data_IF_642908463463
#
_entry.id   IF_642908463463
#
_cell.length_a   1.000
_cell.length_b   1.000
_cell.length_c   1.000
_cell.angle_alpha   90.00
_cell.angle_beta   90.00
_cell.angle_gamma   90.00
#
_symmetry.space_group_name_H-M   'P 1'
#
loop_
_entity.id
_entity.type
_entity.pdbx_description
1 polymer ?
#
# COMPACT_ATOMS: atom_id res chain seq x y z
N UNK A 1 -16.71 8.13 -8.83
CA UNK A 1 -16.32 6.83 -9.84
C UNK A 1 -17.52 6.69 -11.08
N UNK A 2 -18.64 7.62 -11.18
CA UNK A 2 -18.78 7.73 -12.64
C UNK A 2 -18.46 8.11 -13.99
N UNK A 3 -17.52 9.48 -13.27
CA UNK A 3 -16.41 9.60 -14.59
C UNK A 3 -15.37 8.28 -14.97
N UNK A 4 -14.83 7.48 -14.63
CA UNK A 4 -13.78 6.64 -14.74
C UNK A 4 -13.86 5.82 -16.32
N UNK A 5 -15.33 5.55 -16.59
CA UNK A 5 -15.48 4.78 -17.68
C UNK A 5 -15.76 5.69 -18.83
N UNK A 6 -16.28 6.93 -18.29
CA UNK A 6 -16.64 7.96 -19.64
C UNK A 6 -14.54 8.58 -19.99
N UNK A 7 -13.87 8.82 -18.56
CA UNK A 7 -12.26 8.85 -18.85
C UNK A 7 -11.61 7.61 -19.79
N UNK A 8 -12.24 6.60 -19.52
CA UNK A 8 -11.94 5.28 -20.22
C UNK A 8 -12.09 5.41 -21.64
N UNK A 9 -13.65 5.93 -22.17
CA UNK A 9 -14.05 5.82 -23.60
C UNK A 9 -13.12 6.79 -24.33
N UNK A 10 -12.67 7.75 -23.89
CA UNK A 10 -11.87 8.68 -24.33
C UNK A 10 -10.37 8.15 -24.54
N UNK A 11 -9.90 6.79 -24.37
CA UNK A 11 -8.73 6.69 -24.78
C UNK A 11 -7.95 7.28 -23.48
N UNK A 12 -8.02 8.08 -22.42
CA UNK A 12 -7.14 8.26 -21.34
C UNK A 12 -7.19 7.21 -20.19
N UNK A 13 -6.12 7.33 -20.20
CA UNK A 13 -5.53 6.13 -18.85
C UNK A 13 -5.87 6.94 -17.40
N UNK A 14 -6.42 6.43 -16.39
CA UNK A 14 -6.75 6.46 -14.83
C UNK A 14 -5.67 5.81 -14.15
N UNK A 15 -5.36 7.22 -13.25
CA UNK A 15 -4.58 6.40 -12.01
C UNK A 15 -5.33 7.37 -10.41
N UNK A 16 -5.12 6.21 -9.49
CA UNK A 16 -5.68 6.58 -8.35
C UNK A 16 -4.40 6.39 -7.51
N UNK A 17 -4.29 7.59 -6.40
CA UNK A 17 -3.13 7.33 -5.46
C UNK A 17 -4.02 7.25 -3.86
N UNK A 18 -3.62 6.33 -3.13
CA UNK A 18 -4.37 6.04 -1.82
C UNK A 18 -3.01 6.14 -0.73
N UNK A 19 -3.82 6.66 0.18
CA UNK A 19 -2.79 6.39 1.70
C UNK A 19 -3.05 5.57 2.27
N UNK A 20 -2.33 4.68 3.15
CA UNK A 20 -2.66 3.40 3.85
C UNK A 20 -1.98 4.37 5.47
N UNK A 21 -2.95 3.74 6.17
CA UNK A 21 -2.43 4.85 8.00
C UNK A 21 -3.14 5.82 8.43
N UNK A 22 -4.08 6.53 7.49
CA UNK A 22 -4.94 7.47 7.75
C UNK A 22 -5.47 7.79 8.93
N UNK A 23 -4.93 8.73 9.52
CA UNK A 23 -6.11 8.75 11.09
C UNK A 23 -7.41 7.96 10.85
N UNK A 24 -7.95 7.14 11.52
CA UNK A 24 -9.60 6.60 12.30
C UNK A 24 -9.87 5.95 10.57
N UNK A 25 -8.80 5.47 9.77
CA UNK A 25 -8.93 4.39 8.92
C UNK A 25 -9.12 2.97 9.47
N UNK A 26 -9.79 2.07 8.90
CA UNK A 26 -9.64 0.70 9.07
C UNK A 26 -9.66 -0.08 8.21
N UNK A 27 -8.99 -1.46 8.58
CA UNK A 27 -8.52 -2.56 7.54
C UNK A 27 -10.26 -2.57 6.67
N UNK A 28 -11.07 -2.27 7.22
CA UNK A 28 -12.05 -2.74 6.27
C UNK A 28 -12.57 -1.60 5.20
N UNK A 29 -12.40 -0.39 5.85
CA UNK A 29 -12.44 0.66 5.19
C UNK A 29 -11.57 0.86 3.97
N UNK A 30 -9.91 0.41 4.27
CA UNK A 30 -9.22 0.79 3.03
C UNK A 30 -9.71 -0.56 2.04
N UNK A 31 -9.60 -1.66 2.56
CA UNK A 31 -10.05 -2.76 1.58
C UNK A 31 -11.22 -2.91 1.13
N UNK A 32 -12.49 -1.69 1.17
CA UNK A 32 -13.38 -1.33 0.41
C UNK A 32 -12.82 -0.24 -0.35
N UNK A 33 -11.80 1.01 -0.41
CA UNK A 33 -11.51 1.28 -0.97
C UNK A 33 -10.66 1.41 -2.15
N UNK A 34 -9.97 -0.27 -2.01
CA UNK A 34 -9.63 -0.71 -3.17
C UNK A 34 -10.65 -1.72 -4.05
N UNK A 35 -11.42 -2.00 -3.41
CA UNK A 35 -12.33 -2.93 -4.19
C UNK A 35 -13.07 -1.63 -5.08
N UNK A 36 -13.40 -0.53 -4.50
CA UNK A 36 -14.15 0.27 -5.02
C UNK A 36 -12.95 0.54 -6.28
N UNK A 37 -12.06 1.23 -6.01
CA UNK A 37 -11.39 1.34 -7.72
C UNK A 37 -10.73 0.37 -8.57
N UNK A 38 -10.84 -0.95 -7.77
CA UNK A 38 -10.52 -1.72 -8.77
C UNK A 38 -12.14 -2.35 -10.15
N UNK A 39 -13.21 -2.36 -8.96
CA UNK A 39 -14.10 -2.30 -9.83
C UNK A 39 -14.24 -1.08 -10.82
N UNK A 40 -14.21 0.01 -10.60
CA UNK A 40 -13.99 1.29 -10.93
C UNK A 40 -13.05 1.00 -12.38
N UNK A 41 -12.48 -0.05 -12.63
CA UNK A 41 -11.59 -0.01 -13.57
C UNK A 41 -10.41 0.87 -13.53
N UNK A 42 -9.95 1.16 -12.68
CA UNK A 42 -8.95 2.46 -12.47
C UNK A 42 -7.88 1.52 -13.34
N UNK A 43 -7.03 2.08 -14.62
CA UNK A 43 -5.61 1.51 -14.87
C UNK A 43 -4.51 1.44 -13.90
N UNK A 44 -4.21 2.45 -12.96
CA UNK A 44 -3.68 2.11 -12.21
C UNK A 44 -3.94 2.71 -10.59
N UNK A 45 -3.51 2.18 -9.57
CA UNK A 45 -3.46 1.98 -7.94
C UNK A 45 -2.30 1.93 -7.66
N UNK A 46 -2.15 3.16 -6.98
CA UNK A 46 -0.71 3.06 -6.24
C UNK A 46 -1.64 3.55 -4.38
N UNK A 47 -0.95 2.65 -3.74
CA UNK A 47 -0.92 2.38 -2.63
C UNK A 47 0.70 2.91 -1.66
N UNK A 48 0.26 4.09 -1.05
CA UNK A 48 1.39 4.68 -0.34
C UNK A 48 1.01 4.32 1.10
N UNK A 49 2.02 4.41 2.07
CA UNK A 49 2.06 4.39 3.87
C UNK A 49 2.16 5.53 3.85
N UNK A 50 1.32 5.84 4.70
CA UNK A 50 1.01 7.87 5.21
C UNK A 50 2.18 7.82 6.15
N UNK A 51 2.77 9.09 5.23
CA UNK A 51 4.08 9.86 6.26
C UNK A 51 3.78 10.82 6.91
N UNK A 52 4.51 10.72 8.25
CA UNK A 52 4.36 11.82 9.11
C UNK A 52 5.03 13.31 8.66
N UNK A 53 4.60 14.13 7.91
CA UNK A 53 5.18 15.06 7.86
C UNK A 53 5.60 15.93 8.53
N UNK A 54 6.32 16.49 9.02
CA UNK A 54 7.16 17.87 10.26
C UNK A 54 6.46 19.00 9.65
N UNK A 55 5.59 19.57 10.93
CA UNK A 55 4.40 20.66 10.44
C UNK A 55 3.01 20.51 9.98
N UNK A 56 2.64 19.44 9.81
CA UNK A 56 1.13 18.90 9.51
C UNK A 56 0.32 18.99 10.91
N UNK A 57 -0.60 18.75 10.80
CA UNK A 57 -1.83 18.63 11.95
C UNK A 57 -1.54 17.64 12.34
N UNK A 58 -1.36 16.34 11.64
CA UNK A 58 -1.62 14.91 11.80
C UNK A 58 -0.22 14.53 12.70
N UNK A 59 0.84 15.81 12.58
CA UNK A 59 1.89 15.41 13.23
C UNK A 59 2.31 16.10 14.85
N UNK A 60 1.06 16.84 15.29
CA UNK A 60 1.44 17.44 16.43
C UNK A 60 0.96 16.53 17.88
N UNK A 61 1.46 16.67 18.45
CA UNK A 61 1.35 15.96 19.89
C UNK A 61 -0.54 15.48 20.00
N UNK A 62 -1.30 16.38 19.99
CA UNK A 62 -2.68 16.41 20.02
C UNK A 62 -3.20 15.26 19.20
N UNK A 63 -2.93 15.48 18.11
CA UNK A 63 -2.97 14.31 16.71
C UNK A 63 -2.54 13.42 17.27
N UNK A 64 -1.52 12.87 17.40
CA UNK A 64 -0.84 11.44 17.73
C UNK A 64 -1.40 10.86 18.72
N UNK A 65 -1.72 11.47 20.27
CA UNK A 65 -2.63 11.04 21.48
C UNK A 65 -3.81 11.05 21.04
N UNK A 66 -4.79 11.53 20.40
CA UNK A 66 -6.00 11.49 20.10
C UNK A 66 -6.29 10.15 19.01
N UNK A 67 -5.66 9.76 17.88
CA UNK A 67 -5.50 8.84 17.06
C UNK A 67 -4.90 7.35 17.65
N UNK A 68 -4.29 7.62 18.58
CA UNK A 68 -3.04 7.33 19.63
C UNK A 68 -1.86 6.33 17.92
N UNK A 69 -1.72 7.33 17.12
CA UNK A 69 -0.82 6.88 16.48
C UNK A 69 0.28 5.72 16.66
N UNK A 70 0.71 5.00 16.22
CA UNK A 70 1.86 4.03 16.11
C UNK A 70 2.68 4.32 14.56
N UNK A 71 3.90 4.62 14.88
CA UNK A 71 4.95 5.72 13.94
C UNK A 71 6.29 4.69 14.55
N UNK A 72 6.96 4.46 13.14
CA UNK A 72 8.42 4.12 12.80
C UNK A 72 8.93 4.79 11.86
N UNK A 73 10.14 4.33 11.63
CA UNK A 73 11.08 5.17 10.62
C UNK A 73 11.38 4.03 9.65
N UNK A 74 11.79 4.21 8.55
CA UNK A 74 12.66 4.01 7.53
C UNK A 74 13.04 4.79 6.47
N UNK A 75 14.44 3.96 5.68
CA UNK A 75 14.87 4.48 4.75
C UNK A 75 13.72 4.63 3.69
N UNK A 76 13.79 5.92 3.04
CA UNK A 76 13.05 6.36 1.87
C UNK A 76 13.93 5.62 0.85
N UNK A 77 12.63 5.05 -0.35
CA UNK A 77 13.61 4.38 -1.27
C UNK A 77 14.00 5.32 -2.21
N UNK A 78 15.43 4.75 -2.32
CA UNK A 78 15.91 5.73 -4.06
C UNK A 78 16.36 7.10 -3.42
N UNK A 79 15.89 7.46 -2.18
CA UNK A 79 16.41 8.66 -1.53
C UNK A 79 18.04 9.22 -1.25
N UNK A 80 18.66 8.80 -1.89
CA UNK A 80 20.59 8.58 -1.55
C UNK A 80 20.96 9.01 -1.93
N UNK A 81 22.21 10.23 -1.70
CA UNK A 81 22.87 10.56 -2.42
C UNK A 81 24.51 10.58 -1.49
N UNK A 82 26.06 10.80 -2.45
CA UNK A 82 26.60 11.33 -2.10
C UNK A 82 27.21 12.39 -2.47
N UNK A 83 27.60 13.13 -1.61
CA UNK A 83 28.45 14.27 -1.93
C UNK A 83 29.28 14.52 -2.09
N UNK A 84 29.95 15.69 -2.76
CA UNK A 84 30.90 16.41 -3.11
C UNK A 84 32.30 16.28 -2.15
N UNK A 85 31.78 16.13 -0.74
CA UNK A 85 33.43 16.08 0.35
C UNK A 85 33.24 14.51 0.35
N UNK A 86 32.40 13.44 -0.20
CA UNK A 86 32.44 12.42 0.24
C UNK A 86 31.52 11.91 0.98
N UNK A 87 30.72 12.78 1.74
CA UNK A 87 29.77 12.03 2.75
C UNK A 87 28.49 11.31 1.94
N UNK A 88 28.17 10.06 2.60
CA UNK A 88 26.66 9.83 2.28
C UNK A 88 25.53 10.26 3.33
N UNK A 89 24.62 10.18 2.10
CA UNK A 89 23.04 11.14 2.89
C UNK A 89 22.21 9.95 2.64
N UNK A 90 21.37 9.50 3.69
CA UNK A 90 20.18 8.85 3.65
C UNK A 90 19.10 10.12 3.60
N UNK A 91 17.62 9.88 3.44
CA UNK A 91 16.99 10.31 3.64
C UNK A 91 16.03 9.21 4.08
N UNK A 92 15.35 9.65 5.41
CA UNK A 92 14.10 8.99 6.07
C UNK A 92 13.43 9.63 6.65
N UNK A 93 12.17 8.90 6.92
CA UNK A 93 10.67 9.18 6.88
C UNK A 93 9.97 8.75 7.87
N UNK A 94 9.04 8.83 8.62
CA UNK A 94 8.46 8.40 10.06
C UNK A 94 7.41 8.17 9.23
N UNK A 95 6.70 7.29 9.28
CA UNK A 95 6.02 6.25 8.44
C UNK A 95 4.41 6.18 9.84
N UNK A 96 3.07 6.13 9.62
CA UNK A 96 2.07 5.74 10.66
C UNK A 96 2.04 3.86 9.76
N UNK A 97 2.14 3.31 11.30
CA UNK A 97 2.07 1.65 10.67
C UNK A 97 0.37 0.99 11.74
N UNK A 98 0.40 1.93 12.53
CA UNK A 98 -1.35 1.49 13.53
C UNK A 98 -1.72 2.50 14.29
N UNK A 99 -3.10 2.47 14.51
CA UNK A 99 -3.67 3.72 15.06
C UNK A 99 -4.77 2.94 16.10
N UNK A 100 -5.67 3.64 16.31
CA UNK A 100 -6.90 3.17 17.60
C UNK A 100 -7.60 2.15 15.99
N UNK A 101 -7.92 2.23 15.45
CA UNK A 101 -8.87 1.60 14.50
C UNK A 101 -7.84 0.74 13.42
N UNK A 102 -6.63 1.01 13.24
CA UNK A 102 -5.95 -0.19 12.67
C UNK A 102 -4.64 -0.83 12.96
N UNK A 103 -4.59 -1.67 13.38
CA UNK A 103 -3.77 -2.46 14.30
C UNK A 103 -2.64 -2.84 13.23
N UNK A 104 -0.34 -2.89 13.64
CA UNK A 104 -0.21 -3.17 12.91
C UNK A 104 -0.04 -4.07 12.26
N UNK A 105 -0.52 -5.53 12.65
CA UNK A 105 -0.63 -6.80 11.97
C UNK A 105 -1.69 -6.83 10.50
N UNK A 106 -2.41 -5.81 10.61
CA UNK A 106 -3.75 -5.16 9.87
C UNK A 106 -2.91 -4.83 9.12
N UNK A 107 -2.29 -3.62 9.36
CA UNK A 107 -0.95 -3.01 8.33
C UNK A 107 -0.57 -3.81 7.00
N UNK A 108 0.27 -4.60 7.66
CA UNK A 108 0.78 -5.91 7.09
C UNK A 108 0.40 -6.62 6.12
N UNK A 109 -0.82 -6.80 6.42
CA UNK A 109 -1.77 -7.72 5.70
C UNK A 109 -2.18 -6.75 4.58
N UNK A 110 -2.16 -5.28 4.90
CA UNK A 110 -2.80 -4.43 4.00
C UNK A 110 -1.74 -3.71 3.33
N UNK A 111 -0.39 -4.17 3.46
CA UNK A 111 0.81 -4.22 2.50
C UNK A 111 0.88 -5.33 1.72
N UNK A 112 0.38 -6.66 1.93
CA UNK A 112 0.57 -7.54 1.30
C UNK A 112 -0.69 -7.55 0.01
N UNK A 113 -1.65 -7.34 0.78
CA UNK A 113 -2.72 -6.72 -0.44
C UNK A 113 -2.66 -5.51 -1.38
N UNK A 114 -1.47 -4.46 -1.18
CA UNK A 114 -1.34 -3.74 -1.84
C UNK A 114 -0.14 -4.15 -3.42
N UNK A 115 0.60 -5.39 -2.09
CA UNK A 115 1.58 -5.87 -3.32
C UNK A 115 0.81 -6.61 -4.49
N UNK A 116 -0.06 -7.46 -4.22
CA UNK A 116 -1.17 -8.10 -4.64
C UNK A 116 -1.47 -7.15 -5.83
N UNK A 117 -2.09 -6.32 -5.38
CA UNK A 117 -2.91 -5.27 -6.34
C UNK A 117 -1.87 -4.19 -7.42
N UNK A 118 -1.00 -4.05 -6.66
CA UNK A 118 0.51 -3.57 -7.80
C UNK A 118 0.88 -4.50 -8.63
N UNK A 119 1.27 -5.94 -8.32
CA UNK A 119 1.62 -6.90 -9.56
C UNK A 119 0.53 -7.37 -10.42
N UNK A 120 -0.70 -7.36 -9.74
CA UNK A 120 -1.92 -8.04 -10.81
C UNK A 120 -2.67 -6.67 -11.59
N UNK A 121 -3.33 -5.45 -10.86
CA UNK A 121 -3.62 -4.71 -12.28
C UNK A 121 -2.70 -4.02 -12.40
N UNK A 122 -1.59 -3.94 -12.56
CA UNK A 122 -0.71 -2.83 -13.40
C UNK A 122 -0.08 -3.64 -14.43
N UNK A 123 0.59 -4.59 -14.08
CA UNK A 123 1.32 -5.46 -15.32
C UNK A 123 0.54 -6.19 -16.40
N UNK A 124 1.04 -5.66 -17.40
CA UNK A 124 0.76 -6.41 -18.90
C UNK A 124 0.70 -7.68 -18.79
N UNK A 125 0.98 -8.46 -18.22
CA UNK A 125 1.13 -10.12 -18.08
C UNK A 125 -0.26 -10.69 -17.44
N UNK A 126 -0.79 -9.45 -16.67
CA UNK A 126 -2.34 -10.51 -16.15
C UNK A 126 -3.30 -9.56 -17.34
N UNK A 127 -3.49 -8.53 -17.73
CA UNK A 127 -4.65 -7.76 -18.81
C UNK A 127 -5.45 -9.02 -19.41
N UNK A 128 -4.96 -9.99 -20.13
CA UNK A 128 -5.44 -11.11 -20.45
C UNK A 128 -6.68 -11.45 -19.86
N UNK A 129 -6.12 -11.67 -18.56
CA UNK A 129 -6.62 -12.61 -17.41
C UNK A 129 -7.92 -11.73 -16.93
N UNK A 130 -7.49 -10.79 -16.28
CA UNK A 130 -8.41 -9.50 -15.84
C UNK A 130 -9.31 -8.95 -17.17
N UNK A 131 -9.29 -9.00 -18.25
CA UNK A 131 -10.57 -8.62 -19.02
C UNK A 131 -10.99 -9.98 -19.15
N UNK A 132 -10.51 -11.48 -19.23
CA UNK A 132 -11.81 -12.54 -19.70
C UNK A 132 -12.66 -12.62 -17.86
N UNK A 133 -12.08 -12.60 -16.95
CA UNK A 133 -12.63 -12.36 -15.86
C UNK A 133 -13.95 -11.17 -15.74
N UNK A 134 -13.49 -10.43 -16.11
CA UNK A 134 -14.54 -8.76 -16.69
C UNK A 134 -15.53 -9.03 -17.38
N UNK A 135 -15.24 -9.30 -18.53
CA UNK A 135 -16.45 -10.03 -19.61
C UNK A 135 -16.76 -11.17 -19.38
N UNK A 136 -16.88 -12.22 -18.29
CA UNK A 136 -17.24 -13.03 -17.59
C UNK A 136 -18.14 -12.54 -16.40
N UNK A 137 -18.26 -11.74 -15.68
CA UNK A 137 -19.07 -10.77 -15.04
C UNK A 137 -18.58 -11.60 -13.37
N UNK A 138 -16.97 -12.48 -13.68
CA UNK A 138 -15.97 -12.10 -12.14
C UNK A 138 -15.45 -10.86 -12.26
N UNK A 139 -15.73 -11.21 -10.52
CA UNK A 139 -15.39 -9.65 -10.30
C UNK A 139 -13.93 -9.92 -9.45
N UNK A 140 -13.26 -8.78 -10.23
CA UNK A 140 -11.45 -8.83 -10.30
C UNK A 140 -11.01 -8.95 -8.83
N UNK A 141 -11.53 -8.26 -8.19
CA UNK A 141 -11.25 -7.28 -6.86
C UNK A 141 -11.41 -9.01 -5.93
N UNK A 142 -12.53 -9.80 -5.92
CA UNK A 142 -12.41 -11.34 -5.01
C UNK A 142 -11.37 -11.86 -5.65
N UNK A 143 -11.06 -12.07 -6.75
CA UNK A 143 -9.71 -12.81 -6.92
C UNK A 143 -8.52 -12.52 -6.28
N UNK A 144 -8.27 -11.04 -6.10
CA UNK A 144 -7.28 -10.53 -5.45
C UNK A 144 -7.17 -10.38 -4.06
N UNK A 145 -8.54 -10.50 -3.34
CA UNK A 145 -8.87 -10.89 -2.01
C UNK A 145 -9.10 -12.09 -1.55
N UNK A 146 -9.38 -12.95 -2.42
CA UNK A 146 -8.66 -14.82 -2.17
C UNK A 146 -7.31 -15.13 -2.15
N UNK A 147 -6.60 -14.70 -3.31
CA UNK A 147 -5.35 -14.50 -3.29
C UNK A 147 -4.97 -15.06 -1.71
N UNK A 148 -5.07 -13.09 -1.46
CA UNK A 148 -4.72 -12.74 -0.50
C UNK A 148 -5.00 -14.19 0.97
N UNK A 149 -6.04 -14.13 1.20
CA UNK A 149 -6.68 -15.53 1.92
C UNK A 149 -5.77 -16.59 1.87
N UNK A 150 -5.33 -17.02 0.55
CA UNK A 150 -5.09 -18.35 -0.09
C UNK A 150 -3.49 -18.24 0.37
N UNK A 151 -2.61 -16.77 0.19
CA UNK A 151 -1.24 -16.98 -0.40
C UNK A 151 -0.69 -17.15 1.19
N UNK A 152 -0.91 -17.69 2.01
CA UNK A 152 -0.18 -18.16 2.94
C UNK A 152 -0.28 -19.63 3.25
N UNK A 153 -0.99 -20.15 2.68
CA UNK A 153 -1.28 -21.10 2.49
C UNK A 153 -1.09 -22.21 1.32
N UNK A 154 -0.05 -21.58 0.34
CA UNK A 154 0.17 -21.27 -1.13
C UNK A 154 1.66 -22.88 -1.18
N UNK A 155 1.76 -22.73 -2.54
CA UNK A 155 2.82 -23.52 -2.60
C UNK A 155 4.25 -23.13 -2.30
N UNK A 156 5.52 -24.19 -1.82
CA UNK A 156 6.59 -23.68 -1.33
C UNK A 156 7.50 -22.32 -1.83
N UNK A 157 7.45 -22.17 -2.67
CA UNK A 157 7.78 -21.03 -3.23
C UNK A 157 7.13 -19.55 -3.17
N UNK A 158 5.54 -20.06 -3.45
CA UNK A 158 4.71 -18.40 -3.08
C UNK A 158 5.00 -18.03 -1.22
N UNK A 159 4.68 -19.32 -1.10
CA UNK A 159 4.40 -19.07 0.54
C UNK A 159 5.98 -18.85 0.92
N UNK A 160 6.73 -19.14 0.71
CA UNK A 160 8.61 -18.39 0.89
C UNK A 160 8.30 -16.92 0.72
N UNK A 161 7.69 -16.22 -0.82
CA UNK A 161 8.06 -15.13 -1.14
C UNK A 161 7.03 -14.22 -0.46
N UNK A 162 6.04 -15.19 0.34
CA UNK A 162 5.37 -13.76 1.03
C UNK A 162 5.79 -14.00 2.02
N UNK A 163 6.40 -14.54 2.36
CA UNK A 163 7.14 -14.85 4.40
C UNK A 163 8.27 -13.49 3.70
N UNK A 164 8.72 -13.63 3.20
CA UNK A 164 10.24 -12.77 2.60
C UNK A 164 9.12 -11.64 2.18
N UNK A 165 8.22 -11.26 1.91
CA UNK A 165 8.10 -10.17 1.81
C UNK A 165 7.12 -9.28 2.90
N UNK A 166 6.15 -10.31 4.24
CA UNK A 166 5.62 -9.64 4.90
C UNK A 166 6.94 -9.24 5.88
N UNK A 167 8.10 -9.95 5.99
CA UNK A 167 9.51 -9.88 6.82
C UNK A 167 10.20 -8.71 6.18
N UNK A 168 9.79 -8.59 5.43
CA UNK A 168 11.15 -7.27 4.78
C UNK A 168 9.91 -6.23 4.94
N UNK A 169 8.67 -5.97 5.29
CA UNK A 169 7.72 -4.84 5.80
C UNK A 169 8.31 -4.89 7.08
N UNK A 170 8.44 -5.84 8.00
CA UNK A 170 8.68 -5.22 9.32
C UNK A 170 10.37 -4.99 9.25
N UNK A 171 10.87 -5.43 8.93
CA UNK A 171 13.00 -4.98 8.97
C UNK A 171 12.80 -3.97 8.52
N UNK A 172 12.05 -3.67 7.52
CA UNK A 172 12.35 -1.89 7.25
C UNK A 172 12.24 -1.06 8.15
N UNK A 173 11.50 -1.23 9.77
CA UNK A 173 11.10 -0.12 10.65
C UNK A 173 12.02 -0.38 11.30
N UNK A 174 12.15 1.02 12.03
CA UNK A 174 13.30 1.28 13.10
C UNK A 174 12.54 1.59 13.96
N UNK A 175 13.35 1.93 15.53
CA UNK A 175 12.48 2.83 16.49
C UNK A 175 12.58 4.10 16.63
N UNK A 176 14.05 4.65 15.76
CA UNK A 176 14.16 5.75 15.69
C UNK A 176 14.66 6.02 14.38
N UNK A 177 15.57 7.22 13.75
CA UNK A 177 16.62 7.83 13.00
C UNK A 177 17.71 7.23 13.46
N UNK A 178 18.45 7.28 14.13
CA UNK A 178 19.57 6.92 14.65
C UNK A 178 19.95 5.56 14.47
N UNK A 179 19.39 4.93 14.67
CA UNK A 179 19.09 3.28 14.41
C UNK A 179 19.10 2.53 13.08
N UNK A 180 19.22 3.68 11.91
CA UNK A 180 19.33 3.32 10.59
C UNK A 180 20.86 4.76 9.86
#
# INVERSE_FOLDING_TARGET
MELAPAIKKSGLNTKSEVILGLPGETYQSHVNTIRDLVRAQMDEILIFTCMMLPGSEMATPESRKKWKLNTKFRILPRDFAQLSNGNKVLEVEEVVIGSTTLSFEEYVELRLLSFIVFTTNREIVYTPLLKFLRENNIDVFELFFRMLKKIKTASMEIGKMVTGFTQSVRDELWDSPEEI
#
